data_IF_870073599305
#
_entry.id   IF_870073599305
#
_cell.length_a   1.000
_cell.length_b   1.000
_cell.length_c   1.000
_cell.angle_alpha   90.00
_cell.angle_beta   90.00
_cell.angle_gamma   90.00
#
_symmetry.space_group_name_H-M   'P 1'
#
loop_
_entity.id
_entity.type
_entity.pdbx_description
1 polymer ?
#
# COMPACT_ATOMS: atom_id res chain seq x y z
N UNK A 1 3.07 64.96 -25.19
CA UNK A 1 2.12 65.01 -26.39
C UNK A 1 1.09 62.87 -26.69
N UNK A 2 0.20 63.82 -25.69
CA UNK A 2 -1.19 64.30 -26.15
C UNK A 2 -1.82 63.87 -27.48
N UNK A 3 -3.08 63.15 -27.16
CA UNK A 3 -4.51 63.15 -28.14
C UNK A 3 -5.40 62.24 -28.03
N UNK A 4 -6.31 62.51 -26.82
CA UNK A 4 -7.65 62.79 -26.91
C UNK A 4 -8.24 62.40 -28.27
N UNK A 5 -9.38 61.89 -27.99
CA UNK A 5 -10.43 61.83 -29.38
C UNK A 5 -11.77 60.71 -28.68
N UNK A 6 -12.31 60.75 -28.19
CA UNK A 6 -13.81 61.45 -28.42
C UNK A 6 -15.17 60.90 -29.11
N UNK A 7 -15.92 60.25 -27.84
CA UNK A 7 -17.44 59.88 -28.15
C UNK A 7 -17.85 60.16 -29.62
N UNK A 8 -18.73 59.03 -29.75
CA UNK A 8 -19.82 59.05 -30.22
C UNK A 8 -21.39 58.17 -29.54
N UNK A 9 -22.28 58.67 -28.91
CA UNK A 9 -23.41 58.54 -29.17
C UNK A 9 -24.42 58.14 -30.22
N UNK A 10 -25.04 56.50 -30.05
CA UNK A 10 -26.58 57.25 -30.99
C UNK A 10 -27.66 56.67 -30.09
N UNK A 11 -28.16 57.80 -29.77
CA UNK A 11 -29.95 57.53 -29.55
C UNK A 11 -30.84 56.24 -30.20
N UNK A 12 -31.33 55.66 -30.03
CA UNK A 12 -32.62 54.72 -30.62
C UNK A 12 -33.70 55.11 -29.68
N UNK A 13 -34.72 55.74 -30.11
CA UNK A 13 -36.32 56.11 -30.08
C UNK A 13 -37.40 54.87 -29.61
N UNK A 14 -38.02 55.13 -28.88
CA UNK A 14 -39.15 53.92 -27.80
C UNK A 14 -40.30 54.43 -29.00
N UNK A 15 -41.04 53.58 -29.68
CA UNK A 15 -42.04 53.62 -30.20
C UNK A 15 -43.27 52.89 -29.48
N UNK A 16 -43.83 53.81 -28.75
CA UNK A 16 -45.26 53.08 -27.61
C UNK A 16 -46.18 52.98 -28.90
N UNK A 17 -47.03 51.41 -29.28
CA UNK A 17 -48.00 51.25 -29.41
C UNK A 17 -49.10 51.05 -27.88
N UNK A 18 -49.84 52.03 -28.10
CA UNK A 18 -50.91 51.22 -27.21
C UNK A 18 -52.02 50.66 -27.70
N UNK A 19 -52.39 49.74 -27.40
CA UNK A 19 -53.75 48.66 -27.09
C UNK A 19 -54.07 48.57 -25.79
N UNK A 20 -55.25 48.74 -25.70
CA UNK A 20 -56.80 48.42 -24.99
C UNK A 20 -56.67 47.15 -24.55
N UNK A 21 -56.99 46.43 -23.52
CA UNK A 21 -58.08 45.63 -23.29
C UNK A 21 -57.86 44.68 -22.05
N UNK A 22 -59.02 44.29 -21.42
CA UNK A 22 -59.19 44.18 -20.15
C UNK A 22 -58.98 42.55 -20.03
N UNK A 23 -58.13 42.50 -19.33
CA UNK A 23 -59.14 41.10 -18.38
C UNK A 23 -58.61 40.79 -16.75
N UNK A 24 -59.03 40.62 -15.79
CA UNK A 24 -58.61 40.64 -14.42
C UNK A 24 -57.86 38.62 -14.59
N UNK A 25 -56.84 38.79 -14.05
CA UNK A 25 -56.60 37.18 -13.30
C UNK A 25 -55.90 37.29 -12.44
N UNK A 26 -55.81 36.89 -11.23
CA UNK A 26 -55.35 37.09 -10.30
C UNK A 26 -54.01 36.87 -10.02
N UNK A 27 -53.33 37.18 -9.42
CA UNK A 27 -51.38 36.78 -8.92
C UNK A 27 -51.65 36.06 -7.66
N UNK A 28 -51.28 34.57 -8.57
CA UNK A 28 -51.39 33.51 -7.86
C UNK A 28 -49.01 33.85 -7.33
N UNK A 29 -48.79 34.55 -6.41
CA UNK A 29 -47.60 34.77 -5.92
C UNK A 29 -47.27 33.67 -5.35
N UNK A 30 -46.22 32.96 -5.92
CA UNK A 30 -45.30 31.85 -5.09
C UNK A 30 -45.16 32.00 -4.00
N UNK A 31 -45.38 31.33 -2.58
CA UNK A 31 -44.72 31.61 -1.76
C UNK A 31 -43.32 30.60 -1.15
N UNK A 32 -41.91 30.99 -1.99
CA UNK A 32 -41.08 29.80 -2.78
C UNK A 32 -40.02 30.31 -1.84
N UNK A 33 -39.88 31.64 -1.61
CA UNK A 33 -38.54 32.53 -0.89
C UNK A 33 -38.46 32.69 0.42
N UNK A 34 -39.99 32.45 1.04
CA UNK A 34 -39.39 31.84 2.84
C UNK A 34 -39.40 31.35 3.84
N UNK A 35 -39.49 30.21 3.31
CA UNK A 35 -39.55 28.89 3.75
C UNK A 35 -38.19 28.29 3.87
N UNK A 36 -37.10 28.48 3.52
CA UNK A 36 -35.47 28.19 3.46
C UNK A 36 -35.15 28.38 4.79
N UNK A 37 -35.12 29.77 4.94
CA UNK A 37 -34.94 29.96 6.72
C UNK A 37 -35.33 29.46 7.95
N UNK A 38 -36.78 29.11 8.15
CA UNK A 38 -37.50 28.51 8.83
C UNK A 38 -36.87 27.26 8.80
N UNK A 39 -36.64 26.65 7.75
CA UNK A 39 -36.40 24.48 7.89
C UNK A 39 -35.30 24.77 8.42
N UNK A 40 -34.27 25.80 8.47
CA UNK A 40 -32.80 26.12 8.96
C UNK A 40 -32.97 26.19 10.22
N UNK A 41 -33.31 27.30 10.93
CA UNK A 41 -33.96 27.38 12.03
C UNK A 41 -34.63 26.41 12.69
N UNK A 42 -35.70 25.13 12.34
CA UNK A 42 -36.26 24.20 13.02
C UNK A 42 -35.21 23.30 12.88
N UNK A 43 -34.32 22.79 12.11
CA UNK A 43 -32.92 22.01 11.85
C UNK A 43 -32.38 22.60 13.16
N UNK A 44 -31.86 23.71 13.20
CA UNK A 44 -30.74 23.84 14.10
C UNK A 44 -31.45 23.83 15.79
N UNK A 45 -32.45 24.28 15.89
CA UNK A 45 -33.42 23.67 17.14
C UNK A 45 -33.58 22.21 17.57
N UNK A 46 -33.52 21.08 16.40
CA UNK A 46 -34.19 19.81 16.94
C UNK A 46 -32.31 19.66 17.12
N UNK A 47 -31.20 20.08 16.65
CA UNK A 47 -29.54 19.41 16.96
C UNK A 47 -29.74 19.91 18.16
N UNK A 48 -29.25 20.73 18.78
CA UNK A 48 -29.98 21.61 20.35
C UNK A 48 -30.33 20.74 21.17
N UNK A 49 -31.19 20.29 21.12
CA UNK A 49 -32.54 19.38 21.37
C UNK A 49 -32.00 18.14 21.89
N UNK A 50 -31.44 17.25 20.96
CA UNK A 50 -30.45 16.36 20.90
C UNK A 50 -29.06 15.95 21.70
N UNK A 51 -28.68 17.45 21.36
CA UNK A 51 -27.12 17.67 22.01
C UNK A 51 -27.61 17.72 24.13
N UNK A 52 -28.79 18.41 23.94
CA UNK A 52 -29.21 18.83 25.56
C UNK A 52 -29.34 16.91 26.16
N UNK A 53 -30.15 16.25 25.31
CA UNK A 53 -30.61 15.18 25.84
C UNK A 53 -29.12 13.96 26.03
N UNK A 54 -28.03 13.86 25.09
CA UNK A 54 -26.67 13.75 25.09
C UNK A 54 -25.92 13.89 26.18
N UNK A 55 -26.31 15.56 26.61
CA UNK A 55 -25.59 16.16 28.01
C UNK A 55 -26.33 15.15 29.45
N UNK A 56 -27.34 15.17 28.90
CA UNK A 56 -28.78 14.79 30.28
C UNK A 56 -28.00 13.38 30.35
N UNK A 57 -27.56 12.52 29.48
CA UNK A 57 -27.30 10.93 29.24
C UNK A 57 -26.06 10.79 30.11
N UNK A 58 -24.91 11.80 29.39
CA UNK A 58 -23.74 12.15 30.11
C UNK A 58 -23.49 11.76 31.48
N UNK A 59 -24.44 12.89 32.16
CA UNK A 59 -24.61 13.38 33.47
C UNK A 59 -25.22 11.61 34.08
N UNK A 60 -25.74 11.12 33.80
CA UNK A 60 -26.39 10.38 34.27
C UNK A 60 -25.81 8.91 34.33
N UNK A 61 -25.47 9.23 33.60
CA UNK A 61 -23.75 7.85 33.28
C UNK A 61 -22.26 8.20 34.70
N UNK A 62 -22.42 9.74 34.83
CA UNK A 62 -21.45 9.88 35.38
C UNK A 62 -21.42 10.18 37.24
N UNK A 63 -22.82 10.31 37.34
CA UNK A 63 -23.81 10.10 38.47
C UNK A 63 -23.86 9.07 38.94
N UNK A 64 -24.34 7.93 38.25
CA UNK A 64 -25.23 6.36 38.55
C UNK A 64 -24.42 5.44 38.31
N UNK A 65 -23.70 5.41 37.46
CA UNK A 65 -22.70 4.19 36.87
C UNK A 65 -21.99 3.28 38.08
N UNK A 66 -21.78 2.52 38.13
CA UNK A 66 -21.25 1.75 39.30
C UNK A 66 -20.16 1.77 39.50
N UNK A 67 -18.98 1.92 38.84
CA UNK A 67 -17.87 2.14 39.24
C UNK A 67 -17.42 3.63 38.45
N UNK A 68 -16.21 4.00 39.23
CA UNK A 68 -15.52 5.11 38.85
C UNK A 68 -15.32 5.11 37.03
N UNK A 69 -16.04 6.33 36.30
CA UNK A 69 -15.52 6.61 35.05
C UNK A 69 -14.45 7.77 34.92
N UNK A 70 -13.78 7.49 33.85
CA UNK A 70 -12.71 8.36 33.57
C UNK A 70 -13.67 9.31 32.14
N UNK A 71 -13.69 10.29 32.45
CA UNK A 71 -14.67 11.56 31.26
C UNK A 71 -14.36 11.92 30.28
N UNK A 72 -12.60 11.34 30.03
CA UNK A 72 -12.42 11.48 28.97
C UNK A 72 -12.13 10.08 27.87
N UNK A 73 -11.84 9.38 28.48
CA UNK A 73 -12.45 7.91 27.67
C UNK A 73 -13.77 7.72 27.00
N UNK A 74 -15.08 8.52 28.04
CA UNK A 74 -16.50 8.26 27.45
C UNK A 74 -16.20 9.07 26.89
N UNK A 75 -16.11 9.99 26.85
CA UNK A 75 -16.07 11.56 25.44
C UNK A 75 -16.01 10.64 24.62
N UNK A 76 -14.28 10.28 24.48
CA UNK A 76 -13.96 9.23 23.26
C UNK A 76 -14.21 8.38 22.79
N UNK A 77 -14.91 7.20 23.63
CA UNK A 77 -15.86 6.34 22.99
C UNK A 77 -17.46 6.87 22.62
N UNK A 78 -17.62 7.89 22.90
CA UNK A 78 -19.03 8.28 22.38
C UNK A 78 -18.62 9.00 20.64
N UNK A 79 -17.63 9.73 20.94
CA UNK A 79 -17.12 10.08 19.82
C UNK A 79 -16.60 9.32 18.40
N UNK A 80 -16.04 8.12 18.65
CA UNK A 80 -15.83 6.75 18.56
C UNK A 80 -16.70 5.92 17.69
N UNK A 81 -18.07 5.99 18.95
CA UNK A 81 -19.46 5.39 18.31
C UNK A 81 -20.13 6.37 16.97
N UNK A 82 -20.22 7.27 17.39
CA UNK A 82 -20.48 8.52 16.13
C UNK A 82 -19.87 8.56 14.86
N UNK A 83 -18.41 8.22 14.99
CA UNK A 83 -17.34 8.12 13.86
C UNK A 83 -17.93 6.90 13.01
N UNK A 84 -17.72 5.74 14.07
CA UNK A 84 -17.84 4.20 13.42
C UNK A 84 -19.26 3.78 12.77
N UNK A 85 -20.16 4.57 13.73
CA UNK A 85 -21.40 4.46 12.75
C UNK A 85 -21.81 5.36 11.02
N UNK A 86 -21.36 5.76 10.73
CA UNK A 86 -21.05 6.27 9.26
C UNK A 86 -20.11 4.98 8.17
N UNK A 87 -19.01 4.39 8.76
CA UNK A 87 -18.52 3.58 7.79
C UNK A 87 -17.03 3.06 8.52
N UNK A 88 -17.18 1.72 7.80
CA UNK A 88 -15.70 1.23 8.94
C UNK A 88 -14.13 1.53 9.04
N UNK A 89 -14.44 2.54 8.50
CA UNK A 89 -13.08 3.77 7.97
C UNK A 89 -13.17 5.07 8.80
N UNK A 90 -14.18 5.55 9.19
CA UNK A 90 -14.48 6.43 9.82
C UNK A 90 -13.76 6.59 11.36
N UNK A 91 -13.03 7.46 11.96
CA UNK A 91 -12.47 7.02 13.31
C UNK A 91 -12.18 8.19 13.72
N UNK A 92 -12.25 8.13 15.47
CA UNK A 92 -11.53 9.22 16.26
C UNK A 92 -10.13 8.61 16.46
N UNK A 93 -8.71 9.69 16.67
CA UNK A 93 -7.63 9.09 17.04
C UNK A 93 -7.11 10.26 17.77
N UNK A 94 -7.04 9.68 19.11
CA UNK A 94 -6.27 10.34 20.49
C UNK A 94 -4.96 10.91 20.24
N UNK A 95 -4.22 11.66 20.82
CA UNK A 95 -2.93 12.02 20.44
C UNK A 95 -1.84 11.38 20.14
N UNK A 96 -1.99 10.48 20.74
CA UNK A 96 -0.99 8.58 20.60
C UNK A 96 -0.97 8.02 19.44
N UNK A 97 -2.34 8.09 18.61
CA UNK A 97 -2.38 7.09 17.56
C UNK A 97 -2.84 8.07 16.09
N UNK A 98 -2.85 9.57 17.10
CA UNK A 98 -2.49 10.32 15.42
C UNK A 98 -1.23 10.75 15.42
N UNK A 99 0.03 10.69 16.04
CA UNK A 99 1.40 10.82 16.12
C UNK A 99 1.81 9.41 15.50
N UNK A 100 1.36 8.04 15.86
CA UNK A 100 1.47 6.80 15.50
C UNK A 100 1.19 6.77 13.61
N UNK A 101 -0.26 7.30 13.38
CA UNK A 101 -0.23 7.59 12.16
C UNK A 101 1.14 8.84 10.99
N UNK A 102 1.10 9.50 11.52
CA UNK A 102 1.53 10.61 11.43
C UNK A 102 3.04 9.85 10.48
N UNK A 103 3.35 9.29 11.91
CA UNK A 103 4.90 8.47 11.86
C UNK A 103 4.80 7.27 10.70
N UNK A 104 3.53 7.06 10.09
CA UNK A 104 3.85 5.91 9.40
C UNK A 104 3.25 6.40 8.05
N UNK A 105 2.50 7.27 8.03
CA UNK A 105 2.61 8.63 6.69
C UNK A 105 3.96 9.20 6.09
N UNK A 106 4.96 9.64 7.22
CA UNK A 106 6.40 10.16 7.09
C UNK A 106 7.55 8.76 6.27
N UNK A 107 7.24 7.72 6.85
CA UNK A 107 7.76 6.22 6.77
C UNK A 107 8.94 6.55 7.43
N UNK A 108 9.21 7.41 8.45
CA UNK A 108 10.33 7.62 9.78
C UNK A 108 10.03 8.22 10.44
N UNK A 109 10.56 7.27 11.86
CA UNK A 109 10.74 7.92 12.94
C UNK A 109 11.84 7.37 14.06
N UNK A 110 11.63 8.88 15.14
CA UNK A 110 13.19 8.27 16.10
C UNK A 110 13.03 7.18 16.48
N UNK A 111 14.06 6.03 16.49
CA UNK A 111 14.60 5.22 17.10
C UNK A 111 15.85 4.72 16.84
N UNK A 112 15.96 2.94 16.95
CA UNK A 112 17.48 3.32 16.93
C UNK A 112 17.97 2.06 15.70
N UNK A 113 16.95 1.81 14.52
CA UNK A 113 16.92 0.86 13.29
C UNK A 113 17.31 -0.48 13.49
N UNK A 114 16.43 -0.95 14.88
CA UNK A 114 16.61 -2.81 14.89
C UNK A 114 15.62 -3.32 14.30
N UNK A 115 15.33 -4.07 14.02
CA UNK A 115 14.16 -5.63 13.48
C UNK A 115 14.24 -6.12 15.17
N UNK A 116 12.93 -6.06 15.46
CA UNK A 116 12.87 -6.58 16.96
C UNK A 116 11.85 -7.51 16.82
N UNK A 117 11.89 -9.05 17.93
CA UNK A 117 10.69 -10.09 17.85
C UNK A 117 10.65 -10.29 19.41
N UNK A 118 10.04 -11.02 20.05
CA UNK A 118 9.58 -11.36 21.55
C UNK A 118 10.25 -13.03 21.39
N UNK A 119 10.85 -13.62 22.17
CA UNK A 119 11.46 -14.63 22.69
C UNK A 119 12.22 -15.24 24.03
N UNK A 120 11.08 -15.77 24.67
CA UNK A 120 11.31 -16.04 25.87
C UNK A 120 11.34 -15.31 26.78
N UNK A 121 9.78 -14.05 26.81
CA UNK A 121 9.57 -12.93 27.24
C UNK A 121 11.01 -12.05 27.40
N UNK A 122 11.55 -11.67 26.41
CA UNK A 122 12.67 -11.30 25.98
C UNK A 122 12.67 -10.87 24.38
N UNK A 123 13.53 -9.58 24.26
CA UNK A 123 13.34 -8.30 23.64
C UNK A 123 14.06 -9.19 22.33
N UNK A 124 13.97 -10.25 21.33
CA UNK A 124 15.66 -10.33 20.55
C UNK A 124 15.45 -9.72 19.30
N UNK A 125 16.81 -9.27 18.54
CA UNK A 125 17.45 -8.38 17.78
C UNK A 125 17.25 -10.10 16.47
N UNK A 126 16.22 -9.29 15.95
CA UNK A 126 15.94 -9.93 14.62
C UNK A 126 17.39 -9.61 13.49
N UNK A 127 17.46 -8.04 13.26
CA UNK A 127 18.59 -7.71 12.67
C UNK A 127 18.59 -6.34 12.88
N UNK A 128 19.98 -5.55 13.08
CA UNK A 128 19.80 -4.12 12.56
C UNK A 128 20.14 -3.90 11.48
N UNK A 129 19.13 -2.59 11.11
CA UNK A 129 18.66 -1.86 10.10
C UNK A 129 20.37 -1.39 9.81
N UNK A 130 21.55 -1.32 8.39
CA UNK A 130 21.99 -0.96 7.83
C UNK A 130 21.93 0.51 7.74
N UNK A 131 23.34 1.48 8.51
CA UNK A 131 23.31 2.68 8.54
C UNK A 131 22.51 3.14 9.47
N UNK A 132 22.20 2.81 10.12
CA UNK A 132 21.47 3.18 11.57
C UNK A 132 22.79 3.04 12.88
N UNK A 133 22.15 3.80 14.20
CA UNK A 133 22.42 4.17 15.33
C UNK A 133 22.92 2.38 16.02
N UNK A 134 22.36 1.82 16.00
CA UNK A 134 22.45 -0.17 16.23
C UNK A 134 23.02 -0.81 15.78
N UNK A 135 23.21 -0.73 13.68
CA UNK A 135 24.22 -1.40 13.13
C UNK A 135 25.76 -0.54 13.85
N UNK A 136 25.93 1.22 13.64
CA UNK A 136 26.83 1.29 13.87
C UNK A 136 27.40 1.16 15.75
N UNK A 137 26.96 0.65 16.55
CA UNK A 137 27.22 0.52 17.46
C UNK A 137 27.59 -0.91 18.02
N UNK A 138 27.52 -2.09 16.95
CA UNK A 138 27.70 -3.05 16.68
C UNK A 138 26.31 -4.17 17.52
N UNK A 139 25.43 -3.82 17.65
CA UNK A 139 24.16 -4.75 17.84
C UNK A 139 24.33 -5.91 16.52
N UNK A 140 23.80 -6.77 17.02
CA UNK A 140 24.23 -8.22 15.89
C UNK A 140 22.61 -8.96 15.94
N UNK A 141 22.49 -9.84 14.85
CA UNK A 141 21.47 -10.80 15.13
C UNK A 141 21.60 -11.41 15.83
N UNK A 142 20.30 -12.27 16.75
CA UNK A 142 20.55 -12.89 18.00
C UNK A 142 20.70 -12.16 19.55
N UNK A 143 21.10 -11.34 19.65
CA UNK A 143 21.13 -10.48 20.91
C UNK A 143 20.12 -10.32 21.30
N UNK A 144 19.82 -10.07 22.44
CA UNK A 144 18.78 -9.85 23.32
C UNK A 144 18.77 -8.71 24.11
N UNK A 145 17.48 -8.04 24.21
CA UNK A 145 17.58 -6.66 25.02
C UNK A 145 17.09 -6.92 26.27
N UNK A 146 18.05 -7.21 27.30
CA UNK A 146 17.48 -7.37 28.78
C UNK A 146 17.11 -6.21 29.72
N UNK A 147 17.37 -5.52 29.36
CA UNK A 147 16.68 -4.02 29.93
C UNK A 147 16.83 -2.80 28.55
N UNK A 148 16.35 -1.94 29.40
CA UNK A 148 16.04 -0.47 28.05
C UNK A 148 15.79 0.51 29.31
N UNK A 149 16.93 1.74 29.66
CA UNK A 149 17.34 2.71 30.47
C UNK A 149 17.58 2.21 31.99
N UNK A 150 18.12 1.18 31.80
CA UNK A 150 17.68 0.36 33.47
C UNK A 150 16.48 -0.42 33.70
N UNK A 151 15.59 -0.30 32.79
CA UNK A 151 14.26 -0.95 33.38
C UNK A 151 14.26 -2.28 33.03
N UNK A 152 14.01 -3.54 33.23
CA UNK A 152 13.92 -5.13 32.92
C UNK A 152 12.82 -4.88 31.73
N UNK A 153 13.67 -5.48 30.53
CA UNK A 153 12.09 -5.44 29.49
C UNK A 153 11.00 -7.04 29.58
N UNK A 154 11.26 -7.67 30.89
CA UNK A 154 10.84 -8.76 31.42
C UNK A 154 9.52 -8.60 31.77
N UNK A 155 8.11 -9.25 31.36
CA UNK A 155 6.64 -9.16 31.28
C UNK A 155 6.08 -7.97 30.59
N UNK A 156 6.69 -7.11 29.58
CA UNK A 156 6.46 -6.07 28.72
C UNK A 156 5.82 -7.09 27.44
N UNK A 157 4.62 -6.25 26.75
CA UNK A 157 4.55 -7.13 25.22
C UNK A 157 5.91 -6.13 24.51
N UNK A 158 6.11 -6.35 23.28
CA UNK A 158 6.72 -6.20 22.13
C UNK A 158 6.52 -4.96 21.94
N UNK A 159 4.93 -4.49 22.17
CA UNK A 159 5.05 -2.78 21.51
C UNK A 159 5.27 -2.13 22.94
N UNK A 160 5.34 -2.51 23.61
CA UNK A 160 5.57 -1.48 24.68
C UNK A 160 6.68 -1.50 25.08
N UNK A 161 7.89 -2.53 25.18
CA UNK A 161 9.42 -2.75 24.65
C UNK A 161 10.04 -1.70 23.47
N UNK A 162 9.19 -1.39 22.00
CA UNK A 162 9.17 -0.47 21.01
C UNK A 162 9.00 0.61 21.08
N UNK A 163 8.16 0.73 21.83
CA UNK A 163 7.78 2.51 22.52
C UNK A 163 8.79 2.95 23.20
N UNK A 164 9.51 1.82 23.83
CA UNK A 164 10.39 2.53 25.04
C UNK A 164 11.91 2.57 24.23
N UNK A 165 12.34 1.91 23.57
CA UNK A 165 13.40 1.77 22.27
C UNK A 165 12.50 2.86 21.51
N UNK A 166 11.46 3.71 20.98
CA UNK A 166 11.46 4.77 20.03
C UNK A 166 11.49 5.72 20.49
N UNK A 167 11.83 7.11 20.16
CA UNK A 167 11.37 8.59 21.39
C UNK A 167 12.24 9.79 20.63
N UNK A 168 12.36 11.16 20.82
CA UNK A 168 12.96 12.08 19.98
C UNK A 168 14.03 11.70 19.11
N UNK A 169 14.20 12.09 18.13
CA UNK A 169 15.62 12.30 17.07
C UNK A 169 16.41 13.12 18.34
N UNK A 170 18.00 12.38 17.93
CA UNK A 170 19.07 13.02 18.92
C UNK A 170 18.90 12.81 20.44
N UNK A 171 17.68 12.23 21.02
CA UNK A 171 17.95 11.47 22.46
C UNK A 171 18.88 10.55 22.48
N UNK A 172 19.11 10.09 23.92
CA UNK A 172 20.32 8.77 24.20
C UNK A 172 19.35 7.91 24.50
N UNK A 173 19.97 6.54 24.96
CA UNK A 173 18.91 5.23 25.34
C UNK A 173 20.01 4.49 25.29
N UNK A 174 20.15 3.79 26.77
CA UNK A 174 20.87 2.89 27.42
C UNK A 174 20.19 1.16 27.12
N UNK A 175 20.91 0.69 26.10
CA UNK A 175 20.75 -0.82 26.51
C UNK A 175 21.52 -2.21 27.18
N UNK A 176 20.75 -2.77 27.88
CA UNK A 176 21.47 -3.70 27.95
C UNK A 176 21.35 -4.73 27.67
N UNK A 177 22.40 -5.61 26.95
CA UNK A 177 21.98 -6.71 26.06
C UNK A 177 22.85 -7.76 26.51
N UNK A 178 22.38 -8.87 26.33
CA UNK A 178 23.03 -10.10 26.11
C UNK A 178 23.23 -10.62 25.05
N UNK A 179 23.95 -11.27 24.96
CA UNK A 179 25.17 -11.84 23.80
C UNK A 179 25.34 -13.00 23.64
N UNK A 180 25.44 -14.34 23.45
CA UNK A 180 26.09 -15.57 23.10
C UNK A 180 27.49 -15.66 23.18
N UNK A 181 27.96 -16.43 24.28
CA UNK A 181 29.74 -16.46 24.92
C UNK A 181 29.79 -15.16 25.21
N UNK A 182 29.23 -14.26 25.94
CA UNK A 182 29.68 -13.25 26.34
C UNK A 182 28.89 -12.60 27.35
N UNK A 183 29.17 -11.77 28.50
CA UNK A 183 28.73 -11.12 29.87
C UNK A 183 27.95 -10.30 29.49
N UNK A 184 26.93 -9.67 30.03
CA UNK A 184 25.88 -8.55 29.44
C UNK A 184 26.35 -7.83 29.80
N UNK A 185 25.91 -6.78 28.85
CA UNK A 185 26.94 -5.51 28.26
C UNK A 185 25.95 -4.25 28.13
N UNK A 186 26.50 -2.81 28.43
CA UNK A 186 25.98 -1.72 27.91
C UNK A 186 26.01 -1.56 26.79
N UNK A 187 25.20 -0.51 25.64
CA UNK A 187 25.34 -0.18 25.02
C UNK A 187 24.58 1.15 24.89
N UNK A 188 25.43 2.05 25.11
CA UNK A 188 24.53 3.64 24.85
C UNK A 188 24.65 3.62 22.73
N UNK A 189 23.00 4.27 23.52
CA UNK A 189 22.79 4.92 21.52
C UNK A 189 22.60 5.89 21.27
N UNK A 190 22.31 6.49 20.51
CA UNK A 190 21.68 8.44 20.17
C UNK A 190 20.84 7.78 18.98
N UNK A 191 19.18 7.89 19.42
CA UNK A 191 18.18 7.67 18.50
C UNK A 191 18.56 9.00 17.65
N UNK A 192 18.01 8.27 16.31
CA UNK A 192 18.45 8.69 14.49
C UNK A 192 17.25 8.86 14.39
N UNK A 193 16.82 9.24 12.83
CA UNK A 193 15.75 9.16 12.21
C UNK A 193 15.89 7.87 10.92
N UNK A 194 14.92 6.71 11.61
CA UNK A 194 15.05 5.51 11.22
C UNK A 194 13.89 5.14 9.25
N UNK A 195 14.47 5.66 8.60
CA UNK A 195 13.59 5.76 7.27
C UNK A 195 12.98 4.03 7.15
N UNK A 196 12.04 3.95 6.96
CA UNK A 196 10.90 2.83 6.85
C UNK A 196 10.84 2.80 5.13
N UNK A 197 12.27 1.35 5.01
CA UNK A 197 12.10 0.87 3.39
C UNK A 197 10.31 0.56 3.29
N UNK A 198 9.64 1.16 2.42
CA UNK A 198 8.70 0.57 1.86
C UNK A 198 8.67 -0.04 0.60
N UNK A 199 10.12 0.07 -0.28
CA UNK A 199 10.30 -0.10 -1.40
C UNK A 199 11.53 -0.92 -1.33
N UNK A 200 11.57 -2.29 -1.94
CA UNK A 200 12.33 -3.39 -1.48
C UNK A 200 12.90 -3.50 -3.33
N UNK A 201 13.85 -3.82 -4.29
CA UNK A 201 14.09 -4.87 -5.19
C UNK A 201 15.55 -5.43 -5.96
N UNK A 202 15.28 -6.19 -6.09
CA UNK A 202 16.34 -7.05 -6.87
C UNK A 202 15.94 -7.38 -8.26
N UNK A 203 17.02 -8.27 -8.83
CA UNK A 203 16.80 -8.89 -10.56
C UNK A 203 16.85 -10.18 -9.96
N UNK A 204 15.41 -10.58 -10.63
CA UNK A 204 15.19 -11.73 -11.23
C UNK A 204 15.63 -12.85 -12.56
N UNK A 205 16.94 -13.26 -12.04
CA UNK A 205 16.71 -14.11 -13.54
C UNK A 205 18.31 -13.15 -14.20
N UNK A 206 18.77 -12.29 -13.45
CA UNK A 206 19.93 -11.23 -14.81
C UNK A 206 19.29 -10.69 -15.17
N UNK A 207 17.52 -10.50 -16.21
CA UNK A 207 16.99 -10.56 -16.80
C UNK A 207 15.71 -9.41 -16.61
N UNK A 208 15.06 -9.82 -15.34
CA UNK A 208 13.57 -8.90 -15.22
C UNK A 208 13.81 -8.33 -13.61
N UNK A 209 13.75 -6.73 -13.71
CA UNK A 209 13.43 -5.97 -12.47
C UNK A 209 12.59 -6.31 -11.67
N UNK A 210 12.63 -7.07 -10.60
CA UNK A 210 11.65 -7.08 -9.25
C UNK A 210 11.35 -6.23 -8.44
N UNK A 211 10.49 -5.18 -8.11
CA UNK A 211 9.91 -4.09 -7.29
C UNK A 211 8.79 -4.58 -6.61
N UNK A 212 8.97 -4.27 -5.29
CA UNK A 212 7.75 -4.49 -4.49
C UNK A 212 7.90 -3.17 -3.59
N UNK A 213 6.38 -2.76 -3.50
CA UNK A 213 6.01 -1.76 -2.46
C UNK A 213 5.37 -2.20 -1.77
N UNK A 214 5.53 -2.10 -0.05
CA UNK A 214 5.07 -2.61 0.90
C UNK A 214 3.60 -1.93 1.58
N UNK A 215 4.20 -0.32 1.15
CA UNK A 215 2.97 0.73 1.36
C UNK A 215 3.41 1.96 0.93
N UNK A 216 2.30 3.15 0.93
CA UNK A 216 2.94 4.06 0.19
C UNK A 216 3.11 5.20 1.40
N UNK A 217 3.81 5.51 1.74
CA UNK A 217 4.83 6.67 2.29
C UNK A 217 5.60 7.52 1.88
N UNK A 218 5.71 8.61 2.54
CA UNK A 218 6.92 10.06 2.19
C UNK A 218 8.01 9.43 1.27
N UNK A 219 8.29 8.23 1.29
CA UNK A 219 9.77 7.71 0.98
C UNK A 219 9.57 6.43 -0.12
N UNK A 220 8.51 6.43 -0.59
CA UNK A 220 8.01 5.16 -1.64
C UNK A 220 8.25 5.70 -3.40
N UNK A 221 7.91 7.05 -3.47
CA UNK A 221 8.50 7.25 -4.80
C UNK A 221 10.20 7.75 -4.78
N UNK A 222 10.78 8.34 -3.95
CA UNK A 222 11.99 8.07 -4.13
C UNK A 222 12.42 6.68 -3.71
N UNK A 223 12.20 5.84 -3.15
CA UNK A 223 12.77 4.35 -3.51
C UNK A 223 12.21 3.71 -4.66
N UNK A 224 11.22 4.03 -5.20
CA UNK A 224 11.04 3.75 -6.77
C UNK A 224 12.11 3.71 -7.63
N UNK A 225 12.28 5.29 -7.49
CA UNK A 225 13.15 5.84 -8.53
C UNK A 225 14.82 4.81 -8.15
N UNK A 226 15.03 5.17 -6.94
CA UNK A 226 16.29 4.39 -6.82
C UNK A 226 16.26 2.51 -6.93
N UNK A 227 15.00 2.18 -6.83
CA UNK A 227 15.15 0.86 -7.71
C UNK A 227 15.52 1.05 -8.83
N UNK A 228 14.47 1.69 -9.81
CA UNK A 228 14.69 1.86 -11.37
C UNK A 228 16.52 1.73 -11.80
N UNK A 229 16.98 2.73 -11.19
CA UNK A 229 18.31 3.62 -11.04
C UNK A 229 19.39 2.24 -10.47
N UNK A 230 19.30 1.45 -9.44
CA UNK A 230 19.84 0.16 -9.11
C UNK A 230 19.39 -0.98 -10.35
N UNK A 231 18.25 -1.50 -10.58
CA UNK A 231 18.05 -2.05 -11.59
C UNK A 231 18.65 -2.45 -13.06
N UNK A 232 18.30 -1.23 -13.28
CA UNK A 232 18.94 -0.80 -14.95
C UNK A 232 20.50 -0.75 -14.39
N UNK A 233 21.57 -0.03 -13.61
CA UNK A 233 22.67 -0.41 -13.66
C UNK A 233 23.22 -2.22 -13.63
N UNK A 234 22.53 -2.82 -12.87
CA UNK A 234 22.89 -3.96 -12.53
C UNK A 234 22.42 -5.28 -14.03
N UNK A 235 21.82 -4.82 -14.63
CA UNK A 235 21.46 -5.57 -15.77
C UNK A 235 21.62 -5.27 -17.28
N UNK A 236 21.51 -3.28 -17.14
CA UNK A 236 21.83 -2.84 -18.68
C UNK A 236 20.87 -3.48 -19.63
N UNK A 237 21.80 -3.47 -20.57
CA UNK A 237 20.47 -3.90 -21.66
C UNK A 237 20.29 -5.54 -21.79
N UNK A 238 20.36 -6.42 -20.85
CA UNK A 238 19.71 -7.39 -20.40
C UNK A 238 18.42 -7.41 -19.96
N UNK A 239 18.04 -6.32 -19.11
CA UNK A 239 16.24 -6.15 -18.90
C UNK A 239 15.80 -5.82 -19.68
N UNK A 240 14.62 -6.85 -19.23
CA UNK A 240 13.57 -6.92 -20.35
C UNK A 240 11.85 -6.54 -20.13
N UNK A 241 12.02 -6.53 -18.86
CA UNK A 241 10.85 -5.79 -18.33
C UNK A 241 10.69 -6.15 -16.29
N UNK A 242 9.76 -5.45 -16.31
CA UNK A 242 9.25 -5.15 -14.53
C UNK A 242 8.41 -5.71 -13.96
N UNK A 243 8.43 -6.44 -12.93
CA UNK A 243 7.61 -6.84 -11.96
C UNK A 243 7.07 -5.93 -10.93
N UNK A 244 6.46 -5.22 -10.80
CA UNK A 244 5.94 -4.49 -9.44
C UNK A 244 4.66 -5.04 -8.82
N UNK A 245 5.61 -6.00 -7.23
CA UNK A 245 4.47 -6.22 -6.44
C UNK A 245 3.53 -5.56 -5.63
N UNK A 246 2.74 -5.35 -5.92
CA UNK A 246 1.27 -4.61 -4.21
C UNK A 246 0.90 -5.72 -3.82
N UNK A 247 0.60 -7.07 -4.17
CA UNK A 247 0.51 -7.86 -2.85
C UNK A 247 0.79 -7.57 -1.08
N UNK A 248 -0.58 -7.69 -0.65
CA UNK A 248 -0.26 -7.53 0.91
C UNK A 248 -0.01 -5.96 1.21
N UNK A 249 -0.07 -4.86 0.43
CA UNK A 249 -0.26 -3.64 0.20
C UNK A 249 -1.62 -3.11 0.73
N UNK A 250 -1.78 -2.59 2.42
CA UNK A 250 -2.96 -2.07 2.25
C UNK A 250 -3.35 -0.47 1.85
N UNK A 251 -2.18 -0.30 1.14
CA UNK A 251 -2.30 1.53 0.72
C UNK A 251 -1.21 2.78 1.47
N UNK A 252 -1.84 3.53 1.33
CA UNK A 252 -1.21 4.54 2.12
C UNK A 252 -1.35 6.18 1.59
N UNK A 253 -0.61 6.99 1.33
CA UNK A 253 -0.94 8.46 0.62
C UNK A 253 -1.02 8.38 -0.43
N UNK A 254 -2.36 8.87 -1.00
CA UNK A 254 -2.92 9.31 -2.36
C UNK A 254 -1.36 9.84 -3.02
N UNK A 255 -0.20 11.04 -2.88
CA UNK A 255 0.11 11.41 -3.79
C UNK A 255 1.05 10.82 -3.88
N UNK A 256 1.75 9.86 -3.13
CA UNK A 256 2.75 8.59 -3.26
C UNK A 256 1.90 7.40 -4.53
N UNK A 257 1.00 7.12 -4.41
CA UNK A 257 0.34 6.42 -5.75
C UNK A 257 -0.03 7.07 -7.05
N UNK A 258 -0.25 8.30 -6.69
CA UNK A 258 -0.19 9.42 -7.97
C UNK A 258 1.22 9.45 -8.54
N UNK A 259 2.61 9.24 -7.85
CA UNK A 259 3.82 9.58 -7.93
C UNK A 259 4.55 8.28 -8.48
N UNK A 260 4.05 7.59 -7.61
CA UNK A 260 4.39 5.66 -8.61
C UNK A 260 3.63 5.26 -9.76
N UNK A 261 2.58 5.74 -9.67
CA UNK A 261 1.91 5.77 -11.06
C UNK A 261 1.94 6.51 -12.32
N UNK A 262 2.70 7.73 -12.22
CA UNK A 262 3.31 8.47 -12.83
C UNK A 262 4.82 8.25 -13.50
N UNK A 263 5.42 7.23 -12.29
CA UNK A 263 6.57 6.84 -12.61
C UNK A 263 6.59 5.37 -14.29
N UNK A 264 5.83 5.21 -14.12
CA UNK A 264 4.70 4.21 -15.47
C UNK A 264 4.55 4.70 -16.46
N UNK A 265 3.34 6.41 -16.64
CA UNK A 265 1.96 7.10 -17.69
C UNK A 265 3.19 8.17 -17.57
N UNK A 266 3.02 8.71 -18.79
CA UNK A 266 3.68 9.78 -19.73
C UNK A 266 2.35 11.08 -19.62
N UNK A 267 1.40 10.76 -19.46
CA UNK A 267 -0.18 11.37 -19.69
C UNK A 267 -1.19 10.56 -19.46
N UNK A 268 -2.48 11.34 -19.38
CA UNK A 268 -3.25 11.20 -18.67
C UNK A 268 -4.09 11.17 -17.72
N UNK A 269 -4.94 10.85 -16.86
CA UNK A 269 -5.77 10.76 -16.17
C UNK A 269 -5.26 10.01 -15.25
N UNK A 270 -4.55 10.16 -14.04
CA UNK A 270 -4.49 8.92 -12.67
C UNK A 270 -4.93 8.33 -12.12
N UNK A 271 -6.19 9.23 -11.31
CA UNK A 271 -6.76 8.85 -10.65
C UNK A 271 -7.99 10.32 -10.21
N UNK A 272 -9.27 9.99 -10.18
CA UNK A 272 -10.00 11.07 -9.52
C UNK A 272 -10.69 10.89 -8.72
N UNK A 273 -11.43 12.06 -8.35
CA UNK A 273 -11.73 11.75 -6.09
C UNK A 273 -13.16 12.51 -6.65
N UNK A 274 -14.26 11.92 -6.21
CA UNK A 274 -15.82 12.75 -5.95
C UNK A 274 -16.18 12.19 -4.53
N UNK A 275 -16.17 13.76 -4.21
CA UNK A 275 -17.07 13.73 -2.97
C UNK A 275 -18.39 14.00 -3.05
N UNK A 276 -19.31 14.49 -1.94
CA UNK A 276 -20.54 14.51 -1.63
C UNK A 276 -21.25 16.11 -2.40
N UNK A 277 -20.34 16.84 -2.33
CA UNK A 277 -20.51 17.77 -3.36
C UNK A 277 -19.74 18.23 -4.85
N UNK A 278 -20.49 18.27 -5.78
CA UNK A 278 -20.05 18.13 -7.51
C UNK A 278 -18.46 18.81 -7.89
N UNK A 279 -18.33 20.12 -6.83
CA UNK A 279 -17.41 20.85 -6.89
C UNK A 279 -16.14 20.87 -6.43
N UNK A 280 -16.36 19.62 -5.63
CA UNK A 280 -15.48 19.09 -4.88
C UNK A 280 -14.59 18.09 -5.66
N UNK A 281 -14.79 17.67 -6.82
CA UNK A 281 -14.42 16.49 -7.53
C UNK A 281 -12.87 17.19 -8.08
N UNK A 282 -12.06 15.97 -7.77
CA UNK A 282 -10.47 16.41 -8.16
C UNK A 282 -9.91 14.96 -9.14
N UNK A 283 -8.95 15.74 -9.80
CA UNK A 283 -8.15 14.35 -11.17
C UNK A 283 -6.88 15.28 -10.53
N UNK A 284 -6.16 13.72 -10.66
CA UNK A 284 -4.94 13.86 -10.36
C UNK A 284 -4.26 13.18 -12.07
N UNK A 285 -3.37 13.83 -12.86
CA UNK A 285 -3.11 13.41 -14.40
C UNK A 285 -1.29 13.28 -13.98
N UNK A 286 -0.93 12.17 -15.09
CA UNK A 286 0.26 11.96 -15.05
C UNK A 286 0.90 13.14 -15.81
N UNK A 287 2.03 13.38 -15.26
CA UNK A 287 3.35 14.67 -15.83
C UNK A 287 4.14 13.73 -16.80
N UNK A 288 4.42 14.47 -18.04
CA UNK A 288 5.05 13.69 -19.01
C UNK A 288 6.77 13.49 -18.92
N UNK A 289 7.29 12.87 -19.63
CA UNK A 289 9.04 12.81 -19.40
C UNK A 289 9.36 11.76 -17.54
N UNK A 290 8.48 11.48 -17.10
CA UNK A 290 8.12 10.53 -15.68
C UNK A 290 8.27 9.39 -15.76
N UNK A 291 7.72 8.46 -17.22
CA UNK A 291 7.91 6.83 -17.44
C UNK A 291 10.12 6.63 -16.92
N UNK A 292 10.36 5.68 -15.84
CA UNK A 292 10.99 5.13 -15.52
C UNK A 292 11.46 3.85 -15.89
N UNK A 293 10.54 3.30 -16.44
CA UNK A 293 10.42 2.34 -17.09
C UNK A 293 11.10 2.23 -18.40
N UNK A 294 11.09 3.20 -19.21
CA UNK A 294 11.72 3.17 -20.79
C UNK A 294 10.87 2.82 -21.74
N UNK A 295 9.31 2.88 -21.70
CA UNK A 295 8.89 1.47 -22.26
C UNK A 295 8.30 -0.02 -22.34
N UNK A 296 9.61 -0.59 -21.21
CA UNK A 296 9.85 -1.86 -20.94
C UNK A 296 8.68 -2.79 -20.34
N UNK A 297 7.93 -3.64 -20.86
CA UNK A 297 6.86 -4.11 -20.50
C UNK A 297 7.07 -4.37 -18.83
N UNK A 298 5.66 -4.00 -18.46
CA UNK A 298 5.42 -4.34 -16.82
C UNK A 298 4.23 -5.53 -16.67
N UNK A 299 3.93 -6.21 -15.82
CA UNK A 299 3.51 -7.00 -14.64
C UNK A 299 3.21 -6.56 -13.42
N UNK A 300 1.65 -6.24 -12.98
CA UNK A 300 1.72 -5.66 -11.59
C UNK A 300 0.94 -6.68 -10.91
N UNK A 301 1.53 -7.01 -9.88
CA UNK A 301 0.97 -8.56 -8.87
C UNK A 301 0.04 -7.72 -7.68
N UNK A 302 -1.14 -8.34 -7.69
CA UNK A 302 -1.83 -8.02 -6.89
C UNK A 302 -2.53 -9.01 -6.25
N UNK A 303 -3.22 -8.59 -4.86
CA UNK A 303 -4.27 -9.71 -4.24
C UNK A 303 -4.86 -9.33 -3.17
N UNK A 304 -5.77 -9.63 -2.31
CA UNK A 304 -7.00 -9.52 -1.76
C UNK A 304 -6.82 -8.73 -0.21
N UNK A 305 -5.16 -8.60 -0.58
CA UNK A 305 -4.55 -8.04 0.50
C UNK A 305 -4.07 -6.18 -0.27
N UNK A 306 -4.02 -5.95 -1.54
CA UNK A 306 -3.90 -5.20 -2.45
C UNK A 306 -5.05 -3.68 -2.03
N UNK A 307 -5.34 -2.75 -1.25
CA UNK A 307 -5.73 -1.90 -1.20
C UNK A 307 -6.00 -0.31 -1.69
N UNK A 308 -6.80 0.69 -1.36
CA UNK A 308 -6.55 1.87 -1.43
C UNK A 308 -6.17 2.52 -2.69
N UNK A 309 -4.38 2.92 -2.14
CA UNK A 309 -3.22 3.60 -3.03
C UNK A 309 -2.87 2.52 -3.61
N UNK A 310 -2.72 1.12 -3.76
CA UNK A 310 -2.31 0.08 -4.05
C UNK A 310 -3.58 -0.63 -5.74
N UNK A 311 -4.89 0.14 -5.31
CA UNK A 311 -5.45 -0.47 -6.38
C UNK A 311 -5.90 1.42 -7.29
N UNK A 312 -5.24 2.88 -6.70
CA UNK A 312 -5.06 3.71 -7.46
C UNK A 312 -4.33 3.57 -8.40
N UNK A 313 -2.77 2.96 -8.28
CA UNK A 313 -1.56 2.51 -9.19
C UNK A 313 -2.34 0.99 -10.10
N UNK A 314 -2.80 0.11 -9.24
CA UNK A 314 -3.07 -1.36 -10.49
C UNK A 314 -4.26 -0.61 -11.60
N UNK A 315 -5.30 0.46 -11.29
CA UNK A 315 -6.39 0.31 -11.66
C UNK A 315 -6.42 1.76 -13.09
N UNK A 316 -4.65 2.36 -12.39
CA UNK A 316 -4.34 3.28 -13.75
C UNK A 316 -3.46 2.60 -14.57
N UNK A 317 -2.52 1.80 -13.98
CA UNK A 317 -1.66 1.75 -14.98
C UNK A 317 -2.67 0.31 -15.84
N UNK A 318 -3.64 -0.19 -15.55
CA UNK A 318 -4.58 -1.27 -16.04
C UNK A 318 -5.44 -0.57 -17.28
N UNK A 319 -5.88 0.61 -17.16
CA UNK A 319 -6.82 1.36 -17.75
C UNK A 319 -6.17 2.35 -19.00
N UNK A 320 -4.80 2.65 -18.65
CA UNK A 320 -3.91 2.98 -19.23
C UNK A 320 -3.18 2.11 -20.64
N UNK A 321 -3.60 0.39 -20.30
CA UNK A 321 -2.82 -0.73 -21.08
C UNK A 321 -1.77 -0.52 -20.76
N UNK A 322 -0.98 0.08 -19.59
CA UNK A 322 0.50 -0.06 -19.03
C UNK A 322 1.34 -1.24 -19.04
N UNK A 323 0.29 -1.67 -18.26
CA UNK A 323 0.73 -3.11 -17.71
C UNK A 323 -0.06 -4.01 -17.80
N UNK A 324 0.21 -5.58 -17.92
CA UNK A 324 -0.58 -6.59 -17.18
C UNK A 324 -0.56 -6.68 -15.97
N UNK A 325 -1.75 -6.83 -15.08
CA UNK A 325 -2.59 -7.33 -13.65
C UNK A 325 -2.22 -8.93 -13.93
N UNK A 326 -1.70 -9.06 -13.12
CA UNK A 326 -1.88 -10.59 -12.44
C UNK A 326 -1.45 -10.96 -11.21
N UNK A 327 -2.38 -12.25 -10.78
CA UNK A 327 -2.67 -12.67 -9.44
C UNK A 327 -4.29 -12.59 -9.09
N UNK A 328 -5.16 -12.34 -8.06
CA UNK A 328 -6.07 -12.33 -7.58
C UNK A 328 -6.70 -11.00 -7.42
N UNK A 329 -8.01 -10.76 -7.26
CA UNK A 329 -8.77 -9.56 -7.24
C UNK A 329 -8.24 -8.68 -6.05
N UNK A 330 -8.05 -7.62 -6.38
CA UNK A 330 -7.67 -6.73 -4.95
C UNK A 330 -9.15 -6.43 -3.93
N UNK A 331 -8.82 -5.77 -2.81
CA UNK A 331 -9.89 -5.68 -1.85
C UNK A 331 -10.94 -5.08 -1.54
N UNK A 332 -10.80 -3.61 -2.47
CA UNK A 332 -12.10 -2.74 -2.95
C UNK A 332 -12.03 -2.16 -2.08
N UNK A 333 -11.13 -1.17 -1.31
CA UNK A 333 -11.13 -0.20 -0.55
C UNK A 333 -11.12 1.42 -2.00
N UNK A 334 -12.41 1.56 -2.16
CA UNK A 334 -12.35 3.06 -3.17
C UNK A 334 -12.46 4.26 -2.06
N UNK A 335 -12.80 4.52 -0.68
CA UNK A 335 -12.94 5.67 -0.33
C UNK A 335 -11.36 6.40 0.52
N UNK A 336 -11.94 7.66 0.32
CA UNK A 336 -11.02 8.51 0.63
C UNK A 336 -11.42 9.13 2.05
N UNK A 337 -10.27 8.86 2.42
CA UNK A 337 -10.02 9.24 4.46
C UNK A 337 -9.46 10.69 4.68
N UNK A 338 -9.87 11.80 4.76
CA UNK A 338 -9.76 12.99 5.19
C UNK A 338 -9.18 13.05 6.50
N UNK A 339 -7.85 13.13 7.23
CA UNK A 339 -7.51 13.52 8.27
C UNK A 339 -7.86 15.14 9.22
N UNK A 340 -8.73 15.23 9.90
CA UNK A 340 -8.76 16.54 10.37
C UNK A 340 -7.88 16.81 11.62
N UNK A 341 -7.27 17.31 11.86
CA UNK A 341 -6.52 17.53 13.28
C UNK A 341 -7.45 18.03 14.18
N UNK A 342 -7.45 18.72 15.30
CA UNK A 342 -8.52 18.56 16.38
C UNK A 342 -7.57 19.16 17.32
N UNK A 343 -8.23 20.47 18.24
CA UNK A 343 -7.82 21.10 19.05
C UNK A 343 -6.43 20.45 20.07
N UNK A 344 -6.93 19.41 20.84
CA UNK A 344 -6.41 18.69 21.34
C UNK A 344 -4.50 17.85 21.44
N UNK A 345 -4.94 17.95 19.93
CA UNK A 345 -3.77 16.93 19.09
C UNK A 345 -4.38 15.76 19.26
N UNK A 346 -5.45 15.61 19.00
CA UNK A 346 -5.86 14.39 18.39
C UNK A 346 -6.61 14.50 16.88
N UNK A 347 -7.26 13.83 16.27
CA UNK A 347 -7.74 14.07 14.99
C UNK A 347 -8.67 13.12 14.81
N UNK A 348 -9.63 13.22 13.83
CA UNK A 348 -10.86 12.51 13.35
C UNK A 348 -10.15 12.39 11.84
N UNK A 349 -10.51 11.13 11.63
CA UNK A 349 -10.44 10.60 10.39
C UNK A 349 -11.28 9.95 9.50
N UNK A 350 -12.17 10.49 8.86
CA UNK A 350 -13.47 11.07 8.33
C UNK A 350 -13.19 10.18 6.47
N UNK A 351 -14.07 9.38 5.81
CA UNK A 351 -14.62 9.59 4.67
C UNK A 351 -14.98 10.42 4.25
N UNK A 352 -14.04 11.03 2.99
CA UNK A 352 -14.86 12.55 2.23
C UNK A 352 -15.52 12.15 0.84
N UNK A 353 -14.89 10.97 0.53
CA UNK A 353 -14.74 10.93 -1.22
C UNK A 353 -14.79 9.61 -1.59
N UNK A 354 -14.69 9.09 -2.84
CA UNK A 354 -14.26 8.36 -2.87
C UNK A 354 -13.29 7.97 -4.21
N UNK A 355 -12.41 7.28 -4.27
CA UNK A 355 -12.05 6.83 -5.83
C UNK A 355 -12.20 6.34 -7.24
N UNK A 356 -12.06 7.48 -8.37
CA UNK A 356 -12.42 6.38 -9.37
C UNK A 356 -10.82 5.81 -10.81
N UNK A 357 -10.87 5.14 -11.31
CA UNK A 357 -9.96 4.83 -12.11
C UNK A 357 -9.80 5.86 -13.21
N UNK A 358 -9.21 5.93 -13.81
CA UNK A 358 -8.86 6.64 -15.17
C UNK A 358 -10.47 6.71 -16.32
N UNK A 359 -10.61 5.50 -16.59
CA UNK A 359 -12.16 5.11 -17.19
C UNK A 359 -13.40 5.72 -16.43
N UNK A 360 -13.24 5.68 -15.08
CA UNK A 360 -14.01 6.42 -14.38
C UNK A 360 -15.42 5.16 -13.77
N UNK A 361 -14.44 3.53 -13.55
CA UNK A 361 -14.80 2.47 -12.30
C UNK A 361 -14.56 2.79 -11.34
N UNK A 362 -15.48 2.70 -10.38
CA UNK A 362 -15.38 3.17 -8.66
C UNK A 362 -14.75 2.00 -8.22
N UNK A 363 -13.88 1.74 -7.56
CA UNK A 363 -12.92 0.99 -6.84
C UNK A 363 -13.76 0.44 -5.73
N UNK A 364 -14.90 1.06 -5.11
CA UNK A 364 -15.16 1.06 -3.97
C UNK A 364 -16.29 -0.13 -3.72
N UNK A 365 -15.99 -1.24 -2.91
CA UNK A 365 -17.03 -2.84 -2.74
C UNK A 365 -16.25 -3.00 -4.02
N UNK A 366 -15.68 -3.39 -5.35
CA UNK A 366 -15.64 -4.07 -6.45
C UNK A 366 -14.03 -4.55 -6.48
N UNK A 367 -12.67 -3.56 -6.01
CA UNK A 367 -12.08 -3.97 -6.23
C UNK A 367 -11.56 -3.50 -7.97
N UNK A 368 -10.46 -4.07 -8.07
CA UNK A 368 -9.48 -4.26 -9.47
C UNK A 368 -9.48 -5.68 -9.58
N UNK A 369 -10.10 -6.07 -10.58
CA UNK A 369 -9.84 -7.42 -11.77
C UNK A 369 -8.53 -7.59 -12.18
N UNK A 370 -7.96 -8.66 -11.99
CA UNK A 370 -6.57 -9.07 -12.48
C UNK A 370 -6.78 -9.52 -13.92
N UNK A 371 -6.14 -8.73 -14.90
CA UNK A 371 -6.02 -9.14 -16.59
C UNK A 371 -6.14 -11.25 -16.59
N UNK A 372 -5.10 -11.38 -15.80
CA UNK A 372 -4.74 -12.54 -15.57
C UNK A 372 -4.60 -13.23 -14.49
N UNK A 373 -5.78 -14.03 -14.08
CA UNK A 373 -6.11 -14.56 -12.90
C UNK A 373 -5.42 -15.89 -12.28
N UNK A 374 -4.34 -16.27 -11.07
CA UNK A 374 -3.29 -16.76 -10.77
C UNK A 374 -3.49 -17.14 -9.49
N UNK A 375 -4.15 -18.03 -8.96
CA UNK A 375 -4.15 -17.90 -7.77
C UNK A 375 -2.50 -17.94 -6.84
N UNK A 376 -2.46 -18.04 -5.19
CA UNK A 376 -1.42 -18.21 -5.11
C UNK A 376 -1.61 -20.00 -4.67
N UNK A 377 0.05 -20.29 -5.06
CA UNK A 377 0.46 -21.40 -5.05
C UNK A 377 1.29 -21.71 -4.60
N UNK A 378 2.20 -22.97 -4.04
CA UNK A 378 3.79 -23.74 -3.81
C UNK A 378 4.12 -24.57 -4.65
N UNK A 379 5.31 -24.28 -5.18
CA UNK A 379 5.43 -24.55 -6.38
C UNK A 379 6.37 -25.77 -5.68
N UNK A 380 6.14 -26.98 -6.10
CA UNK A 380 6.63 -28.32 -5.24
C UNK A 380 7.46 -28.62 -7.09
N UNK A 381 9.01 -29.00 -6.95
CA UNK A 381 9.54 -29.83 -7.66
C UNK A 381 9.22 -30.79 -7.80
N UNK A 382 8.93 -31.38 -8.80
CA UNK A 382 9.13 -33.06 -8.97
C UNK A 382 9.83 -33.76 -9.33
N UNK A 383 11.03 -34.47 -8.99
CA UNK A 383 12.17 -35.25 -9.12
C UNK A 383 11.97 -35.30 -9.77
N UNK A 384 12.57 -35.12 -11.75
CA UNK A 384 12.59 -35.79 -12.88
C UNK A 384 13.37 -36.72 -12.43
N UNK A 385 12.44 -38.34 -12.36
CA UNK A 385 13.02 -39.75 -13.19
C UNK A 385 13.86 -39.63 -14.52
N UNK A 386 15.02 -40.44 -14.26
CA UNK A 386 15.63 -40.54 -15.55
C UNK A 386 14.85 -40.58 -17.11
N UNK A 387 14.65 -39.42 -16.98
CA UNK A 387 13.56 -39.41 -18.97
C UNK A 387 14.04 -40.12 -19.86
N UNK A 388 14.53 -40.96 -20.59
CA UNK A 388 14.93 -41.76 -21.85
C UNK A 388 14.96 -40.46 -22.58
N UNK A 389 15.80 -40.27 -23.05
CA UNK A 389 16.17 -39.69 -24.19
C UNK A 389 16.16 -40.61 -26.00
N UNK A 390 15.76 -40.52 -26.89
CA UNK A 390 16.02 -41.05 -28.13
C UNK A 390 17.67 -41.63 -28.27
N UNK A 391 18.49 -40.69 -27.58
CA UNK A 391 19.77 -41.15 -27.41
C UNK A 391 20.24 -42.21 -27.03
N UNK A 392 19.32 -42.31 -25.64
CA UNK A 392 19.67 -43.84 -24.67
C UNK A 392 19.16 -44.75 -25.45
N UNK A 393 18.40 -44.86 -26.76
CA UNK A 393 17.88 -46.28 -26.85
C UNK A 393 19.04 -46.83 -27.82
N UNK A 394 18.84 -48.11 -27.95
CA UNK A 394 19.71 -49.65 -28.55
C UNK A 394 19.46 -48.81 -29.72
N UNK A 395 20.48 -48.48 -30.70
CA UNK A 395 19.84 -48.86 -32.24
C UNK A 395 19.66 -46.82 -32.47
N UNK A 396 19.64 -46.27 -31.50
CA UNK A 396 19.32 -44.48 -32.00
C UNK A 396 20.23 -44.16 -33.01
N UNK A 397 19.44 -43.50 -33.94
CA UNK A 397 20.27 -42.99 -35.02
C UNK A 397 21.37 -41.72 -34.81
N UNK A 398 22.00 -41.84 -35.19
CA UNK A 398 23.40 -40.59 -34.63
C UNK A 398 22.74 -39.46 -35.06
N UNK A 399 22.82 -37.99 -34.66
CA UNK A 399 22.91 -36.80 -35.36
C UNK A 399 23.66 -36.64 -36.18
N UNK A 400 23.38 -36.58 -37.88
CA UNK A 400 24.18 -36.03 -38.99
C UNK A 400 25.05 -34.53 -38.50
N UNK A 401 24.53 -33.65 -37.69
CA UNK A 401 24.86 -32.37 -37.51
C UNK A 401 26.07 -32.46 -36.12
N UNK A 402 25.88 -33.25 -35.70
CA UNK A 402 26.92 -33.13 -34.65
C UNK A 402 28.40 -33.93 -34.75
N UNK A 403 29.21 -33.40 -35.01
CA UNK A 403 30.86 -33.14 -35.68
C UNK A 403 31.25 -34.36 -34.31
N UNK A 404 32.04 -35.65 -35.07
CA UNK A 404 33.00 -36.16 -33.80
C UNK A 404 33.84 -36.00 -33.51
N UNK A 405 33.43 -35.77 -31.84
CA UNK A 405 34.58 -35.24 -31.38
C UNK A 405 33.92 -34.19 -30.13
N UNK A 406 32.59 -34.10 -30.35
CA UNK A 406 32.02 -33.29 -29.65
C UNK A 406 31.00 -33.63 -28.22
N UNK A 407 32.02 -34.26 -27.63
CA UNK A 407 31.29 -34.84 -25.97
C UNK A 407 30.70 -33.94 -25.45
N UNK A 408 29.38 -33.82 -25.43
CA UNK A 408 28.63 -33.06 -25.04
C UNK A 408 28.60 -33.88 -23.22
N UNK A 409 28.45 -33.39 -22.32
CA UNK A 409 28.98 -34.70 -21.04
C UNK A 409 27.60 -35.08 -20.79
N UNK A 410 27.59 -36.40 -21.62
CA UNK A 410 26.80 -37.19 -20.93
C UNK A 410 27.13 -37.65 -19.24
N UNK A 411 25.74 -37.66 -18.39
CA UNK A 411 26.35 -38.22 -17.41
C UNK A 411 26.11 -40.20 -17.43
N UNK A 412 27.45 -40.69 -17.09
CA UNK A 412 27.91 -41.83 -16.69
C UNK A 412 26.71 -42.79 -15.98
N UNK A 413 26.63 -44.01 -15.97
CA UNK A 413 26.07 -44.56 -15.39
C UNK A 413 26.41 -44.18 -13.95
N UNK A 414 25.93 -43.97 -12.74
CA UNK A 414 25.96 -43.92 -11.40
C UNK A 414 25.70 -45.17 -10.76
N UNK A 415 26.56 -46.35 -10.20
CA UNK A 415 26.29 -47.60 -9.88
C UNK A 415 24.62 -47.02 -8.47
N UNK A 416 24.71 -48.65 -8.37
CA UNK A 416 23.16 -49.20 -7.94
C UNK A 416 23.18 -48.51 -6.34
N UNK A 417 22.34 -48.07 -6.15
CA UNK A 417 22.01 -48.11 -4.78
C UNK A 417 20.82 -48.75 -4.46
N UNK A 418 20.28 -49.90 -3.73
CA UNK A 418 19.23 -50.67 -3.11
C UNK A 418 18.37 -50.05 -2.85
N UNK A 419 17.04 -50.43 -2.97
CA UNK A 419 15.75 -50.39 -2.65
C UNK A 419 16.10 -50.78 -0.83
N UNK A 420 15.64 -49.46 -0.27
CA UNK A 420 15.05 -49.38 1.02
C UNK A 420 13.44 -49.23 1.23
N UNK A 421 12.73 -50.94 1.69
CA UNK A 421 11.65 -50.76 1.98
C UNK A 421 11.17 -50.39 3.14
N UNK A 422 10.63 -48.87 2.97
CA UNK A 422 9.95 -48.86 4.04
C UNK A 422 8.90 -48.14 3.94
N UNK A 423 7.37 -48.84 4.59
CA UNK A 423 6.08 -48.63 3.78
C UNK A 423 5.75 -47.50 5.17
N UNK A 424 5.16 -46.41 4.78
CA UNK A 424 4.96 -45.47 5.78
C UNK A 424 3.46 -45.23 5.53
N UNK A 425 2.46 -45.69 6.37
CA UNK A 425 1.16 -45.75 6.46
C UNK A 425 0.61 -44.32 6.34
N UNK A 426 -0.34 -43.80 5.52
CA UNK A 426 -0.95 -43.20 5.78
C UNK A 426 -1.99 -42.35 6.72
N UNK A 427 -1.98 -41.48 7.75
CA UNK A 427 -2.80 -40.86 8.40
C UNK A 427 -3.79 -40.08 7.81
N UNK A 428 -4.91 -40.08 7.59
CA UNK A 428 -5.94 -38.80 7.13
C UNK A 428 -6.12 -38.09 8.67
N UNK A 429 -6.10 -36.99 8.43
CA UNK A 429 -6.58 -36.05 9.26
C UNK A 429 -5.91 -35.00 9.25
N UNK A 430 -5.49 -33.92 7.82
CA UNK A 430 -5.31 -32.52 8.13
C UNK A 430 -6.89 -31.43 7.51
N UNK A 431 -7.18 -30.94 8.47
CA UNK A 431 -7.66 -29.34 8.59
C UNK A 431 -7.42 -29.06 6.92
N UNK A 432 -8.13 -28.06 6.28
CA UNK A 432 -7.75 -27.27 5.87
C UNK A 432 -7.47 -26.06 6.11
N UNK A 433 -6.05 -25.87 6.11
CA UNK A 433 -5.38 -24.58 6.24
C UNK A 433 -5.71 -23.96 5.23
N UNK A 434 -6.61 -22.34 5.81
CA UNK A 434 -6.76 -21.60 4.88
C UNK A 434 -5.23 -21.06 4.22
N UNK A 435 -5.43 -20.96 2.39
CA UNK A 435 -4.57 -20.46 2.17
C UNK A 435 -3.55 -18.25 2.37
N UNK A 436 -3.42 -18.48 3.57
CA UNK A 436 -2.44 -17.37 3.74
C UNK A 436 -1.89 -17.71 3.03
N UNK A 437 -1.37 -16.80 2.05
CA UNK A 437 -0.48 -16.79 1.31
C UNK A 437 0.82 -16.17 2.23
N UNK A 438 2.25 -17.15 2.61
CA UNK A 438 3.32 -16.67 3.46
C UNK A 438 3.69 -15.77 2.99
N UNK A 439 3.90 -14.18 3.57
CA UNK A 439 4.28 -13.42 2.94
C UNK A 439 5.92 -13.72 2.97
N UNK A 440 6.60 -14.73 3.26
CA UNK A 440 7.61 -15.78 3.46
C UNK A 440 8.19 -15.94 1.92
N UNK A 441 7.22 -16.29 1.39
CA UNK A 441 7.21 -16.86 -0.08
C UNK A 441 6.95 -15.85 -1.11
N UNK A 442 6.88 -14.61 -0.95
CA UNK A 442 6.65 -13.42 -1.79
C UNK A 442 8.10 -13.01 -2.01
N UNK A 443 8.10 -12.86 -3.47
CA UNK A 443 9.60 -12.96 -4.30
C UNK A 443 10.43 -13.93 -3.91
N UNK A 444 10.60 -15.13 -3.76
CA UNK A 444 11.10 -15.96 -3.46
C UNK A 444 10.88 -17.29 -4.98
N UNK A 445 11.73 -18.02 -5.18
CA UNK A 445 12.20 -19.28 -6.27
C UNK A 445 10.91 -19.83 -6.09
N UNK A 446 9.98 -19.82 -5.00
CA UNK A 446 8.83 -20.87 -4.24
C UNK A 446 7.33 -20.08 -4.61
N UNK A 447 7.42 -18.82 -5.49
CA UNK A 447 6.67 -17.69 -5.07
C UNK A 447 5.60 -17.70 -6.79
N UNK A 448 4.94 -18.94 -6.45
CA UNK A 448 4.25 -19.36 -8.18
C UNK A 448 3.62 -17.91 -9.29
N UNK A 449 2.65 -17.07 -8.12
CA UNK A 449 2.39 -15.37 -8.65
C UNK A 449 3.66 -15.04 -9.80
N UNK A 450 4.83 -15.13 -8.98
CA UNK A 450 6.13 -14.05 -9.28
C UNK A 450 6.47 -15.15 -10.71
N UNK A 451 6.60 -16.74 -10.71
CA UNK A 451 7.36 -16.98 -11.40
C UNK A 451 6.02 -17.00 -13.19
N UNK A 452 4.79 -16.70 -13.15
CA UNK A 452 4.04 -16.55 -13.76
C UNK A 452 4.19 -15.20 -14.70
N UNK A 453 4.81 -14.52 -13.65
CA UNK A 453 4.82 -12.98 -14.35
C UNK A 453 6.50 -12.93 -14.83
N UNK A 454 7.22 -13.52 -14.62
CA UNK A 454 8.53 -13.89 -15.17
C UNK A 454 8.37 -14.58 -16.36
N UNK A 455 7.27 -15.79 -16.70
CA UNK A 455 7.47 -16.77 -17.80
C UNK A 455 6.66 -15.08 -18.53
N UNK A 456 5.65 -14.43 -18.25
CA UNK A 456 5.08 -13.83 -19.57
C UNK A 456 5.76 -12.55 -19.69
N UNK A 457 6.79 -11.93 -19.09
CA UNK A 457 7.82 -10.67 -19.65
C UNK A 457 9.12 -11.56 -20.58
N UNK A 458 9.35 -12.61 -20.09
CA UNK A 458 10.48 -13.41 -21.40
C UNK A 458 9.74 -13.75 -22.16
N UNK A 459 8.67 -14.33 -22.16
CA UNK A 459 7.78 -14.67 -23.72
C UNK A 459 7.74 -13.27 -24.38
N UNK A 460 6.94 -12.17 -23.99
CA UNK A 460 6.53 -11.12 -24.49
C UNK A 460 8.12 -10.59 -25.44
N UNK A 461 9.11 -10.69 -24.12
CA UNK A 461 10.50 -10.30 -24.93
C UNK A 461 11.00 -10.54 -26.36
N UNK A 462 10.92 -12.31 -25.90
CA UNK A 462 11.21 -13.24 -27.40
C UNK A 462 10.13 -12.95 -28.45
N UNK A 463 8.84 -12.45 -28.17
CA UNK A 463 8.73 -12.30 -29.40
C UNK A 463 8.67 -10.97 -30.03
N UNK A 464 8.70 -10.04 -29.21
CA UNK A 464 9.53 -8.81 -29.48
C UNK A 464 10.29 -8.31 -30.26
N UNK A 465 11.31 -9.36 -30.43
CA UNK A 465 12.46 -9.37 -31.07
C UNK A 465 12.53 -10.46 -32.46
N UNK A 466 11.65 -11.24 -32.50
CA UNK A 466 11.24 -11.73 -33.98
C UNK A 466 10.70 -11.01 -34.57
N UNK A 467 9.67 -10.09 -34.04
CA UNK A 467 9.07 -9.31 -35.53
C UNK A 467 9.90 -8.64 -36.30
N UNK A 468 9.40 -8.99 -37.38
CA UNK A 468 10.53 -7.84 -38.54
C UNK A 468 9.68 -6.48 -38.62
N UNK A 469 10.49 -5.42 -37.89
CA UNK A 469 10.06 -3.97 -37.98
C UNK A 469 9.89 -3.61 -39.32
#
# INVERSE_FOLDING_TARGET
MMRIGIAAATAATLVWLLVPGDSALGQAQAPAAQAQPQAQQQQKQEIYRELDLFGQVLERVRSDYVEEINDQQLIEAAINGMLSSLDPHSSYLNAKNFRDLQTQMRGEFGGLGIEVTMENGLVKVVSPIDDTPAARAGIKPNDFIVQIDGEPVQGLSLNEAVEKMRGPVNSDIKLNIRREGRDVFDVKLTRANIKIQSVKSHLEGGDVGYIRITSFNEQSDVGLINAFKTLKQQAGDKLVGYVLDLRNNPGGLLEQAVSVSNAFIDKGEIVSIRGRKVQSAQRFNAQPDKDLSGGLPVVVLINGGSASASEIVAGALQDHHRAVLMGTRSFGKGSVQTIVELSDHSAMRLTTARYYTPSGRSIQGKGIDPDIVVEAAKIERVASGDTRHEADLRGALSNPDVKPGDKSKTPGPSSQAKPDQSTTTAQPDAKPESPTTDAALMGSDQDYQLSRALDLLRGVSMFAKNIPR
#
